data_IF_058718198123
#
_entry.id   IF_058718198123
#
_cell.length_a   1.000
_cell.length_b   1.000
_cell.length_c   1.000
_cell.angle_alpha   90.00
_cell.angle_beta   90.00
_cell.angle_gamma   90.00
#
_symmetry.space_group_name_H-M   'P 1'
#
loop_
_entity.id
_entity.type
_entity.pdbx_description
1 polymer ?
#
# COMPACT_ATOMS: atom_id res chain seq x y z
N UNK A 1 -14.41 26.86 -3.06
CA UNK A 1 -15.73 26.45 -2.75
C UNK A 1 -16.53 25.75 -3.91
N UNK A 2 -17.09 24.96 -3.80
CA UNK A 2 -17.70 23.95 -4.81
C UNK A 2 -18.66 24.68 -5.76
N UNK A 3 -18.74 24.87 -7.11
CA UNK A 3 -19.42 25.33 -7.90
C UNK A 3 -19.54 26.86 -7.79
N UNK A 4 -18.04 27.51 -7.59
CA UNK A 4 -18.04 28.79 -7.45
C UNK A 4 -16.71 29.23 -7.97
N UNK A 5 -15.68 28.91 -7.47
CA UNK A 5 -14.11 28.80 -7.92
C UNK A 5 -13.19 27.55 -7.88
N UNK A 6 -14.22 26.47 -7.70
CA UNK A 6 -13.84 25.11 -7.67
C UNK A 6 -14.69 24.32 -8.60
N UNK A 7 -14.03 23.60 -9.73
CA UNK A 7 -14.76 22.28 -10.44
C UNK A 7 -14.01 21.29 -9.66
N UNK A 8 -14.81 19.91 -8.90
CA UNK A 8 -14.19 18.73 -8.40
C UNK A 8 -14.82 17.94 -8.84
N UNK A 9 -14.00 17.06 -9.36
CA UNK A 9 -13.93 15.61 -10.35
C UNK A 9 -13.25 14.71 -9.60
N UNK A 10 -14.17 13.54 -8.92
CA UNK A 10 -13.75 12.64 -8.30
C UNK A 10 -13.69 10.79 -8.83
N UNK A 11 -12.91 10.05 -9.01
CA UNK A 11 -12.88 8.76 -9.37
C UNK A 11 -12.25 7.77 -8.60
N UNK A 12 -13.05 6.36 -8.79
CA UNK A 12 -12.05 5.34 -7.82
C UNK A 12 -11.68 4.60 -8.90
N UNK A 13 -10.94 4.08 -9.21
CA UNK A 13 -10.06 2.81 -10.39
C UNK A 13 -10.35 1.91 -9.21
N UNK A 14 -11.18 1.29 -8.15
CA UNK A 14 -11.35 -0.17 -7.13
C UNK A 14 -10.25 -0.64 -7.32
N UNK A 15 -8.92 -0.29 -6.79
CA UNK A 15 -7.90 -1.40 -7.37
C UNK A 15 -7.09 -1.68 -8.72
N UNK A 16 -7.63 -1.64 -9.65
CA UNK A 16 -7.70 -1.40 -10.85
C UNK A 16 -6.69 -1.09 -11.64
N UNK A 17 -5.09 -1.37 -11.84
CA UNK A 17 -4.55 -0.40 -12.73
C UNK A 17 -4.62 0.07 -13.62
N UNK A 18 -5.42 -0.82 -14.42
CA UNK A 18 -5.43 -0.40 -15.71
C UNK A 18 -7.01 0.53 -15.45
N UNK A 19 -8.30 0.80 -14.85
CA UNK A 19 -8.96 1.51 -14.97
C UNK A 19 -8.12 2.89 -13.91
N UNK A 20 -7.65 2.67 -13.19
CA UNK A 20 -6.72 4.10 -13.01
C UNK A 20 -5.76 4.69 -13.90
N UNK A 21 -5.22 4.07 -15.05
CA UNK A 21 -4.48 4.77 -16.06
C UNK A 21 -5.75 5.24 -17.05
N UNK A 22 -7.37 4.66 -16.95
CA UNK A 22 -8.14 5.75 -17.98
C UNK A 22 -8.56 6.53 -17.11
N UNK A 23 -8.62 6.73 -15.91
CA UNK A 23 -9.04 7.91 -14.89
C UNK A 23 -7.73 9.05 -15.53
N UNK A 24 -6.71 8.81 -15.16
CA UNK A 24 -5.65 9.68 -15.36
C UNK A 24 -5.53 10.53 -16.65
N UNK A 25 -5.76 9.47 -17.88
CA UNK A 25 -5.91 9.94 -19.02
C UNK A 25 -7.07 10.88 -19.31
N UNK A 26 -7.82 10.78 -18.68
CA UNK A 26 -9.14 11.63 -18.64
C UNK A 26 -9.13 12.92 -18.27
N UNK A 27 -8.96 12.82 -17.10
CA UNK A 27 -8.29 13.94 -16.40
C UNK A 27 -7.16 14.98 -16.78
N UNK A 28 -6.15 14.20 -17.76
CA UNK A 28 -5.84 15.04 -18.50
C UNK A 28 -6.47 16.03 -19.89
N UNK A 29 -6.97 14.60 -20.38
CA UNK A 29 -8.18 14.95 -21.94
C UNK A 29 -9.00 16.24 -20.99
N UNK A 30 -9.43 16.06 -20.00
CA UNK A 30 -10.49 17.26 -19.44
C UNK A 30 -9.38 18.29 -18.85
N UNK A 31 -8.50 18.78 -19.06
CA UNK A 31 -7.34 19.96 -18.82
C UNK A 31 -7.22 19.81 -17.25
N UNK A 32 -7.69 19.13 -16.65
CA UNK A 32 -7.42 19.48 -15.33
C UNK A 32 -6.41 20.61 -14.81
N UNK A 33 -6.74 21.45 -14.03
CA UNK A 33 -5.91 22.65 -13.17
C UNK A 33 -4.60 21.51 -12.39
N UNK A 34 -4.96 20.96 -11.65
CA UNK A 34 -4.42 20.25 -10.82
C UNK A 34 -4.89 18.93 -10.68
N UNK A 35 -3.98 17.42 -10.10
CA UNK A 35 -4.43 16.21 -10.10
C UNK A 35 -4.36 15.56 -8.98
N UNK A 36 -5.44 15.40 -7.47
CA UNK A 36 -4.91 15.11 -6.75
C UNK A 36 -4.41 13.23 -6.67
N UNK A 37 -3.54 12.45 -6.35
CA UNK A 37 -4.16 10.85 -6.58
C UNK A 37 -3.96 10.88 -4.98
N UNK A 38 -4.83 9.45 -5.01
CA UNK A 38 -4.60 9.02 -3.42
C UNK A 38 -4.27 7.70 -3.64
N UNK A 39 -3.18 6.91 -2.87
CA UNK A 39 -2.50 5.71 -3.27
C UNK A 39 -1.35 5.55 -4.17
N UNK A 40 -0.62 4.70 -3.96
CA UNK A 40 0.54 4.77 -5.31
C UNK A 40 0.35 4.48 -6.37
N UNK A 41 -0.61 3.39 -6.77
CA UNK A 41 -0.94 3.06 -8.02
C UNK A 41 -1.40 3.92 -8.78
N UNK A 42 -2.30 5.07 -8.07
CA UNK A 42 -2.90 6.28 -8.66
C UNK A 42 -2.18 7.07 -8.96
N UNK A 43 -1.16 7.58 -8.07
CA UNK A 43 0.17 8.51 -7.98
C UNK A 43 0.61 7.80 -9.27
N UNK A 44 1.43 6.88 -9.53
CA UNK A 44 1.94 6.08 -10.74
C UNK A 44 1.18 6.41 -12.18
N UNK A 45 -0.09 6.02 -12.30
CA UNK A 45 -1.11 6.54 -13.51
C UNK A 45 -1.12 7.69 -13.73
N UNK A 46 -0.92 8.91 -13.20
CA UNK A 46 -0.89 10.29 -13.46
C UNK A 46 0.43 10.32 -13.97
N UNK A 47 1.46 10.67 -13.27
CA UNK A 47 2.80 10.80 -13.78
C UNK A 47 3.23 9.87 -14.99
N UNK A 48 2.56 8.89 -15.26
CA UNK A 48 2.31 8.00 -16.79
C UNK A 48 2.27 8.76 -17.35
N UNK A 49 0.59 9.29 -17.11
CA UNK A 49 0.20 10.11 -18.02
C UNK A 49 -0.05 11.61 -18.62
N UNK A 50 0.78 11.78 -17.38
CA UNK A 50 1.37 13.81 -18.06
C UNK A 50 2.88 13.98 -17.09
N UNK A 51 3.24 14.81 -17.76
CA UNK A 51 4.38 16.31 -17.09
C UNK A 51 4.16 17.58 -16.47
N UNK A 52 2.82 17.71 -17.16
CA UNK A 52 2.75 19.16 -16.92
C UNK A 52 1.66 19.31 -15.73
N UNK A 53 0.59 18.90 -15.71
CA UNK A 53 -0.52 18.86 -14.47
C UNK A 53 0.30 18.72 -13.63
N UNK A 54 -0.03 20.04 -12.17
CA UNK A 54 0.71 19.61 -10.92
C UNK A 54 -0.35 18.12 -10.75
N UNK A 55 0.76 17.55 -9.75
CA UNK A 55 0.15 16.33 -9.25
C UNK A 55 0.50 16.20 -7.37
N UNK A 56 -0.67 15.98 -7.07
CA UNK A 56 -0.38 16.09 -5.36
C UNK A 56 -0.71 14.95 -4.91
N UNK A 57 0.08 14.14 -4.38
CA UNK A 57 0.10 12.64 -4.29
C UNK A 57 -0.79 12.59 -2.57
N UNK A 58 -0.90 11.87 -1.69
CA UNK A 58 -1.33 11.67 -0.89
C UNK A 58 -1.08 9.72 -0.46
N UNK A 59 -0.70 9.31 0.64
CA UNK A 59 -1.07 7.96 0.99
C UNK A 59 -0.17 6.88 -0.24
N UNK A 60 1.59 7.56 -0.08
CA UNK A 60 2.25 7.24 -1.36
C UNK A 60 3.53 6.50 0.06
N UNK A 61 3.46 5.30 0.48
CA UNK A 61 4.45 4.91 1.25
C UNK A 61 5.91 5.18 1.08
N UNK A 62 6.52 4.83 -0.28
CA UNK A 62 7.67 5.35 -0.74
C UNK A 62 7.58 6.06 -2.30
N UNK A 63 7.39 7.35 -2.58
CA UNK A 63 7.75 8.35 -3.33
C UNK A 63 8.85 7.86 -4.39
N UNK A 64 9.76 7.82 -3.93
CA UNK A 64 11.12 7.62 -4.62
C UNK A 64 10.98 6.20 -5.16
N UNK A 65 11.16 5.36 -4.65
CA UNK A 65 10.66 4.13 -5.24
C UNK A 65 9.78 4.09 -6.37
N UNK A 66 8.67 4.31 -5.91
CA UNK A 66 7.31 4.10 -6.73
C UNK A 66 8.10 5.33 -7.96
N UNK A 67 8.84 6.51 -8.18
CA UNK A 67 9.38 7.02 -9.23
C UNK A 67 8.24 7.97 -9.40
N UNK A 68 8.01 8.57 -8.08
CA UNK A 68 6.89 9.52 -8.63
C UNK A 68 7.93 10.84 -8.48
N UNK A 69 9.17 10.94 -7.53
CA UNK A 69 10.02 12.03 -7.41
C UNK A 69 11.33 11.47 -7.43
N UNK A 70 12.51 12.31 -7.83
CA UNK A 70 13.86 11.53 -7.42
C UNK A 70 14.03 11.82 -6.21
N UNK A 71 13.70 12.65 -5.27
CA UNK A 71 14.17 12.34 -4.00
C UNK A 71 13.30 13.07 -3.25
N UNK A 72 13.69 13.02 -1.56
CA UNK A 72 12.54 13.24 -0.91
C UNK A 72 12.56 15.42 -0.81
N UNK A 73 14.13 15.62 -0.74
CA UNK A 73 14.13 17.02 -1.26
C UNK A 73 12.62 17.55 -1.88
N UNK A 74 12.97 19.13 -2.10
CA UNK A 74 11.89 19.77 -2.91
C UNK A 74 12.20 19.77 -4.71
N UNK A 75 11.44 19.36 -5.28
CA UNK A 75 12.18 17.80 -6.26
C UNK A 75 12.15 18.78 -7.97
N UNK A 76 11.62 20.28 -7.47
CA UNK A 76 11.39 20.97 -8.63
C UNK A 76 10.60 20.68 -10.10
N UNK A 77 9.95 19.90 -9.52
CA UNK A 77 9.04 19.16 -10.72
C UNK A 77 7.57 19.61 -9.90
N UNK A 78 6.60 19.44 -11.35
CA UNK A 78 5.17 19.42 -11.05
C UNK A 78 4.77 18.31 -9.72
N UNK A 79 5.60 17.69 -9.08
CA UNK A 79 4.94 16.52 -8.14
C UNK A 79 5.37 16.73 -7.07
N UNK A 80 3.95 16.77 -6.14
CA UNK A 80 4.45 17.00 -4.75
C UNK A 80 3.46 15.76 -3.70
N UNK A 81 3.28 15.75 -2.87
CA UNK A 81 2.53 15.34 -1.92
C UNK A 81 3.15 14.71 -0.28
N UNK A 82 2.11 14.28 0.30
CA UNK A 82 2.48 13.38 1.62
C UNK A 82 2.84 11.79 1.35
N UNK A 83 4.23 11.49 2.08
CA UNK A 83 4.27 9.80 2.46
C UNK A 83 3.24 9.56 3.73
N UNK A 84 2.76 8.00 3.58
CA UNK A 84 2.74 7.61 4.82
C UNK A 84 3.53 6.30 4.90
N UNK A 85 5.39 6.52 4.90
CA UNK A 85 5.86 5.81 5.36
C UNK A 85 5.76 4.74 6.74
N UNK A 86 5.66 3.62 6.93
CA UNK A 86 5.67 3.21 8.01
C UNK A 86 7.06 3.07 9.12
N UNK A 87 6.63 3.29 10.29
CA UNK A 87 7.97 3.28 11.16
C UNK A 87 7.68 1.58 11.49
N UNK A 88 8.54 0.58 10.57
CA UNK A 88 8.42 -0.95 10.80
C UNK A 88 9.11 -1.11 12.14
N UNK A 89 10.19 -0.71 12.29
CA UNK A 89 10.76 -0.68 14.06
C UNK A 89 9.72 -0.72 15.08
N UNK A 90 8.77 0.25 14.99
CA UNK A 90 7.35 -0.02 16.10
C UNK A 90 6.60 -1.06 15.89
N UNK A 91 6.36 -1.44 14.95
CA UNK A 91 5.25 -2.56 14.01
C UNK A 91 6.35 -3.75 14.62
N UNK A 92 7.06 -4.05 14.47
CA UNK A 92 7.98 -5.55 15.01
C UNK A 92 7.63 -5.17 16.48
N UNK A 93 8.23 -4.01 16.89
CA UNK A 93 8.03 -3.77 18.86
C UNK A 93 6.31 -4.11 19.39
N UNK A 94 5.58 -3.36 18.44
CA UNK A 94 4.06 -4.40 18.64
C UNK A 94 3.67 -5.44 18.73
N UNK A 95 4.37 -6.07 17.24
CA UNK A 95 4.53 -7.55 16.89
C UNK A 95 4.60 -8.33 17.94
N UNK A 96 5.51 -8.14 18.78
CA UNK A 96 6.30 -8.97 20.17
C UNK A 96 5.85 -8.94 20.87
N UNK A 97 4.81 -7.46 21.38
CA UNK A 97 4.04 -7.02 22.48
C UNK A 97 2.24 -8.06 22.46
N UNK A 98 2.05 -8.23 21.62
CA UNK A 98 1.06 -9.25 20.74
C UNK A 98 0.92 -10.46 20.71
N UNK A 99 2.10 -10.80 20.42
CA UNK A 99 2.82 -12.32 20.18
C UNK A 99 4.00 -12.59 20.49
N UNK A 100 4.63 -12.62 21.98
CA UNK A 100 5.45 -12.72 22.41
C UNK A 100 6.35 -14.18 22.01
N UNK A 101 5.62 -15.00 21.79
CA UNK A 101 6.08 -16.29 21.24
C UNK A 101 6.58 -16.73 20.01
N UNK A 102 5.73 -15.44 18.98
CA UNK A 102 5.60 -15.54 17.89
C UNK A 102 7.24 -16.00 16.98
N UNK A 103 7.52 -16.39 16.43
CA UNK A 103 8.92 -17.01 15.77
C UNK A 103 8.90 -16.55 14.15
N UNK A 104 7.26 -16.81 13.61
CA UNK A 104 7.14 -16.00 11.90
C UNK A 104 6.01 -15.49 11.87
N UNK A 105 6.43 -14.25 11.38
CA UNK A 105 5.46 -13.24 10.86
C UNK A 105 5.16 -14.02 9.13
N UNK A 106 3.58 -13.98 9.23
CA UNK A 106 2.88 -13.98 7.96
C UNK A 106 2.68 -12.67 7.28
N UNK A 107 3.19 -12.67 6.08
CA UNK A 107 2.02 -11.32 5.43
C UNK A 107 1.96 -11.59 4.03
N UNK A 108 0.46 -11.17 3.65
CA UNK A 108 -0.45 -11.50 2.23
C UNK A 108 -0.11 -9.98 2.05
N UNK A 109 0.55 -10.00 0.67
CA UNK A 109 0.91 -8.86 -0.07
C UNK A 109 0.39 -9.00 -1.76
N UNK A 110 0.16 -7.75 -2.54
CA UNK A 110 0.69 -7.68 -3.99
C UNK A 110 1.93 -7.61 -3.94
N UNK A 111 2.80 -8.36 -5.19
CA UNK A 111 3.98 -8.08 -5.79
C UNK A 111 4.00 -7.44 -6.54
N UNK A 112 2.38 -6.53 -7.50
CA UNK A 112 2.30 -5.83 -8.46
C UNK A 112 2.47 -4.41 -7.60
N UNK A 113 2.18 -4.28 -6.51
CA UNK A 113 2.06 -3.32 -5.79
C UNK A 113 3.85 -2.52 -5.30
N UNK A 114 4.34 -1.20 -5.55
CA UNK A 114 5.38 -0.76 -5.16
C UNK A 114 5.73 -0.63 -3.85
N UNK A 115 4.51 0.10 -2.82
CA UNK A 115 4.04 0.33 -1.48
C UNK A 115 4.38 -0.95 -0.97
N UNK A 116 3.80 -2.21 -1.05
CA UNK A 116 3.62 -3.50 -0.96
C UNK A 116 5.14 -4.12 -0.69
N UNK A 117 5.72 -3.92 -2.38
CA UNK A 117 7.09 -4.43 -2.39
C UNK A 117 8.56 -4.18 -1.31
N UNK A 118 8.41 -2.65 -1.45
CA UNK A 118 9.22 -1.67 -0.46
C UNK A 118 8.74 -2.31 1.16
N UNK A 119 7.96 -2.55 1.28
CA UNK A 119 7.82 -3.14 3.15
C UNK A 119 8.27 -4.19 3.32
N UNK A 120 7.74 -5.19 1.89
CA UNK A 120 8.21 -6.67 2.57
C UNK A 120 9.97 -6.82 2.55
N UNK A 121 10.67 -6.33 1.70
CA UNK A 121 11.76 -6.23 1.32
C UNK A 121 12.56 -5.27 2.78
N UNK A 122 11.84 -4.35 3.63
CA UNK A 122 12.63 -3.60 4.22
C UNK A 122 12.46 -4.52 5.76
N UNK A 123 11.06 -5.82 5.36
CA UNK A 123 10.83 -6.42 7.10
C UNK A 123 11.61 -7.74 6.66
N UNK A 124 12.36 -8.12 5.56
CA UNK A 124 12.81 -9.02 5.32
C UNK A 124 14.62 -8.81 5.98
N UNK A 125 14.84 -7.57 6.18
CA UNK A 125 16.21 -7.29 6.66
C UNK A 125 15.82 -7.14 7.74
N UNK A 126 14.66 -6.30 8.49
CA UNK A 126 14.28 -5.58 9.74
C UNK A 126 14.44 -7.41 10.86
N UNK A 127 13.31 -7.60 10.24
CA UNK A 127 12.51 -9.20 11.58
C UNK A 127 14.02 -10.01 11.71
N UNK A 128 14.69 -10.11 10.86
CA UNK A 128 15.75 -11.10 11.63
C UNK A 128 16.69 -10.51 12.91
N UNK A 129 16.77 -9.29 12.74
CA UNK A 129 17.17 -8.62 14.14
C UNK A 129 16.45 -8.58 14.90
N UNK A 130 14.99 -8.85 15.13
CA UNK A 130 14.46 -8.98 16.27
C UNK A 130 14.10 -10.64 16.23
N UNK A 131 14.61 -11.70 15.50
CA UNK A 131 14.89 -12.93 16.10
C UNK A 131 13.38 -13.30 15.19
N UNK A 132 13.20 -12.50 14.53
CA UNK A 132 11.68 -13.01 13.74
C UNK A 132 12.06 -13.73 12.18
N UNK A 133 11.38 -14.03 11.46
CA UNK A 133 11.52 -14.81 10.27
C UNK A 133 10.11 -14.11 9.43
N UNK A 134 10.02 -14.02 8.11
CA UNK A 134 9.18 -13.32 7.32
C UNK A 134 8.35 -14.94 6.79
N UNK A 135 7.54 -15.11 6.26
CA UNK A 135 6.43 -16.08 5.79
C UNK A 135 5.48 -14.86 4.66
N UNK A 136 6.02 -15.35 3.31
CA UNK A 136 5.35 -14.72 2.22
C UNK A 136 4.08 -15.40 1.59
N UNK A 137 2.59 -14.44 1.48
CA UNK A 137 1.68 -15.47 0.29
C UNK A 137 1.36 -14.17 -0.42
N UNK A 138 1.29 -14.27 -1.88
CA UNK A 138 1.32 -13.22 -2.77
C UNK A 138 -0.09 -13.39 -3.17
N UNK A 139 -0.85 -12.15 -3.20
CA UNK A 139 -2.34 -11.92 -3.54
C UNK A 139 -2.25 -10.85 -4.59
N UNK A 140 -2.11 -11.10 -5.84
CA UNK A 140 -1.96 -10.22 -6.91
C UNK A 140 -3.55 -9.56 -6.94
N UNK A 141 -4.61 -10.33 -6.80
CA UNK A 141 -5.59 -9.28 -7.00
C UNK A 141 -6.68 -9.82 -5.23
N UNK A 142 -7.51 -8.69 -4.72
CA UNK A 142 -8.47 -8.92 -3.89
C UNK A 142 -9.10 -10.08 -3.76
N UNK A 143 -9.74 -10.52 -4.63
CA UNK A 143 -10.39 -11.92 -4.48
C UNK A 143 -9.00 -12.96 -4.13
N UNK A 144 -7.69 -12.68 -4.48
CA UNK A 144 -6.81 -13.64 -4.07
C UNK A 144 -6.54 -13.96 -2.17
N UNK A 145 -6.71 -13.02 -1.52
CA UNK A 145 -6.38 -12.72 0.03
C UNK A 145 -6.55 -13.42 0.73
N UNK A 146 -7.80 -14.36 0.51
CA UNK A 146 -8.22 -14.88 1.67
C UNK A 146 -7.77 -16.32 1.49
N UNK A 147 -6.73 -17.08 0.01
CA UNK A 147 -6.48 -18.37 0.20
C UNK A 147 -5.09 -18.54 0.23
N UNK A 148 -4.61 -16.91 -0.46
CA UNK A 148 -3.01 -16.78 0.54
C UNK A 148 -2.92 -16.79 2.06
N UNK A 149 -3.90 -15.82 2.37
CA UNK A 149 -4.00 -16.35 4.23
C UNK A 149 -3.88 -17.35 4.51
N UNK A 150 -4.86 -18.51 3.80
CA UNK A 150 -5.20 -19.92 4.68
C UNK A 150 -3.65 -20.72 3.97
N UNK A 151 -3.13 -20.11 3.35
CA UNK A 151 -1.99 -20.94 3.02
C UNK A 151 -0.56 -20.16 4.00
N UNK A 152 -0.80 -19.30 4.32
CA UNK A 152 0.30 -19.24 5.69
C UNK A 152 -0.23 -20.18 7.30
N UNK A 153 -1.68 -20.79 7.17
CA UNK A 153 -1.48 -21.59 8.06
C UNK A 153 -1.15 -22.67 8.59
N UNK A 154 -0.27 -22.54 9.64
CA UNK A 154 0.92 -23.70 10.22
C UNK A 154 1.82 -22.88 10.23
N UNK A 155 2.18 -22.17 9.15
CA UNK A 155 3.59 -21.73 8.94
C UNK A 155 4.03 -20.48 9.34
N UNK A 156 2.64 -19.43 10.01
CA UNK A 156 3.02 -18.42 10.79
C UNK A 156 2.30 -18.64 12.03
N UNK A 157 3.02 -17.38 13.08
CA UNK A 157 2.47 -17.46 14.37
C UNK A 157 2.00 -16.34 14.56
N UNK A 158 1.79 -15.01 13.98
CA UNK A 158 1.44 -13.81 13.75
C UNK A 158 1.09 -13.46 12.17
N UNK A 159 0.03 -12.77 11.88
CA UNK A 159 -0.08 -12.19 10.45
C UNK A 159 -0.03 -10.58 10.83
N UNK A 160 0.57 -9.70 10.07
CA UNK A 160 0.81 -8.62 9.87
C UNK A 160 0.63 -7.91 8.31
N UNK A 161 0.04 -7.09 8.74
CA UNK A 161 -0.82 -6.16 7.22
C UNK A 161 0.21 -5.07 7.59
N UNK A 162 0.23 -4.50 5.67
CA UNK A 162 1.01 -3.05 5.21
C UNK A 162 -0.50 -2.53 4.85
N UNK A 163 0.13 -1.07 3.89
CA UNK A 163 -0.75 -0.83 3.29
C UNK A 163 -1.31 -0.73 2.12
N UNK A 164 -0.84 -2.29 1.59
CA UNK A 164 -1.36 -3.05 0.71
C UNK A 164 -3.15 -2.89 -0.05
N UNK A 165 -3.16 -2.36 -1.01
CA UNK A 165 -4.75 -1.63 -1.51
C UNK A 165 -5.04 -2.94 -1.88
N UNK A 166 -4.69 -4.19 -2.20
CA UNK A 166 -5.40 -5.24 -2.61
C UNK A 166 -6.16 -6.15 -1.49
N UNK A 167 -5.02 -6.11 -0.20
CA UNK A 167 -5.13 -6.53 0.66
C UNK A 167 -6.08 -5.97 2.30
N UNK A 168 -6.13 -4.97 2.00
CA UNK A 168 -6.89 -3.72 2.77
C UNK A 168 -8.40 -3.49 2.07
N UNK A 169 -8.48 -3.37 0.50
CA UNK A 169 -9.76 -3.94 0.24
C UNK A 169 -10.70 -5.41 0.43
N UNK A 170 -9.95 -5.96 0.52
CA UNK A 170 -10.47 -8.14 1.08
C UNK A 170 -9.87 -7.83 2.55
N UNK A 171 -9.92 -6.88 3.20
CA UNK A 171 -9.63 -6.79 4.86
C UNK A 171 -10.24 -8.29 5.49
N UNK A 172 -11.91 -8.44 5.16
CA UNK A 172 -12.48 -8.99 6.19
C UNK A 172 -11.81 -10.83 5.84
N UNK A 173 -11.36 -11.08 4.76
CA UNK A 173 -11.11 -12.45 4.40
C UNK A 173 -10.06 -12.65 4.76
N UNK A 174 -8.93 -11.59 5.19
CA UNK A 174 -8.15 -12.05 5.68
C UNK A 174 -8.29 -12.20 7.32
N UNK A 175 -8.95 -11.32 8.27
CA UNK A 175 -9.14 -11.30 9.73
C UNK A 175 -9.63 -12.86 9.41
N UNK A 176 -10.92 -13.22 9.11
CA UNK A 176 -11.74 -14.03 9.03
C UNK A 176 -10.92 -15.65 9.61
N UNK A 177 -9.47 -15.30 8.36
CA UNK A 177 -8.65 -16.59 8.48
C UNK A 177 -8.06 -16.68 9.76
N UNK A 178 -7.57 -15.64 10.38
CA UNK A 178 -6.67 -15.04 11.41
C UNK A 178 -7.65 -15.82 12.95
N UNK A 179 -8.57 -15.13 12.70
CA UNK A 179 -9.62 -15.26 13.67
C UNK A 179 -9.96 -16.97 13.50
N UNK A 180 -10.37 -17.82 12.78
CA UNK A 180 -10.82 -18.95 13.06
C UNK A 180 -9.22 -20.03 12.98
N UNK A 181 -8.02 -19.67 12.74
CA UNK A 181 -6.87 -20.12 12.74
C UNK A 181 -6.30 -19.84 14.01
N UNK A 182 -7.26 -19.05 14.81
CA UNK A 182 -6.34 -18.50 16.15
C UNK A 182 -5.11 -17.43 15.99
N UNK A 183 -4.62 -17.24 15.36
CA UNK A 183 -3.19 -16.42 14.97
C UNK A 183 -3.58 -15.11 14.99
N UNK A 184 -3.25 -14.05 15.90
CA UNK A 184 -3.59 -12.69 15.92
C UNK A 184 -2.68 -12.12 14.73
N UNK A 185 -3.14 -11.10 14.50
CA UNK A 185 -3.12 -10.00 13.48
C UNK A 185 -3.00 -8.58 14.04
N UNK A 186 -2.14 -8.35 13.51
CA UNK A 186 -1.53 -6.84 13.59
C UNK A 186 -1.57 -5.88 12.37
N UNK A 187 -2.33 -4.87 12.73
CA UNK A 187 -2.29 -3.74 11.15
C UNK A 187 -1.80 -2.42 11.32
N UNK A 188 -0.77 -2.54 10.19
CA UNK A 188 0.10 -1.16 10.26
C UNK A 188 -1.16 0.32 9.86
N UNK A 189 -2.31 -0.03 9.53
CA UNK A 189 -2.75 1.05 9.17
C UNK A 189 -4.65 0.38 9.84
N UNK A 190 -5.14 1.50 10.43
CA UNK A 190 -6.90 1.54 11.25
C UNK A 190 -7.90 2.20 9.79
#
# INVERSE_FOLDING_TARGET
>A
EDGKNLKWQYQSAQGNTGTAAQIARKFVGDKSDVIVAIATPSAQAVVAATKDIPLVYSAVTDPVVAKLVPSMAPSGTTVTGVSDALELGKQIELIKRVAPAAKRVGIVYNPGEANSVVVVEQLRELLPKHGLSLVEAAAPRSVDVGSAARSLIGKADVFYTSTDNNVVSAYEALVKVGMDAKIPLVAADT
#
